data_IF_494679051973
#
_entry.id   IF_494679051973
#
_cell.length_a   1.000
_cell.length_b   1.000
_cell.length_c   1.000
_cell.angle_alpha   90.00
_cell.angle_beta   90.00
_cell.angle_gamma   90.00
#
_symmetry.space_group_name_H-M   'P 1'
#
loop_
_entity.id
_entity.type
_entity.pdbx_description
1 polymer ?
#
# COMPACT_ATOMS: atom_id res chain seq x y z
N UNK A 1 55.18 8.22 23.12
CA UNK A 1 54.14 8.91 22.66
C UNK A 1 54.23 10.50 23.03
N UNK A 2 55.58 10.89 22.48
CA UNK A 2 56.16 12.50 22.93
C UNK A 2 55.63 13.46 21.72
N UNK A 3 55.04 12.92 20.54
CA UNK A 3 55.10 13.95 19.08
C UNK A 3 53.89 14.69 18.53
N UNK A 4 52.80 14.36 19.84
CA UNK A 4 51.47 14.77 19.78
C UNK A 4 51.29 16.04 20.13
N UNK A 5 51.10 16.83 18.52
CA UNK A 5 50.63 18.27 18.37
C UNK A 5 49.32 18.46 18.13
N UNK A 6 49.15 18.24 19.54
CA UNK A 6 47.68 18.47 20.19
C UNK A 6 46.67 19.55 19.51
N UNK A 7 47.41 20.73 19.42
CA UNK A 7 46.60 21.74 18.39
C UNK A 7 46.53 21.91 16.99
N UNK A 8 47.57 21.32 16.66
CA UNK A 8 47.32 21.22 14.89
C UNK A 8 45.87 20.12 14.83
N UNK A 9 46.29 18.84 15.96
CA UNK A 9 44.81 17.92 15.40
C UNK A 9 43.97 17.90 15.64
N UNK A 10 43.47 19.55 16.70
CA UNK A 10 42.14 20.01 17.28
C UNK A 10 41.69 21.07 15.80
N UNK A 11 42.59 21.40 15.30
CA UNK A 11 42.31 22.44 13.87
C UNK A 11 41.83 21.28 12.67
N UNK A 12 42.54 19.85 12.26
CA UNK A 12 42.58 19.41 11.73
C UNK A 12 41.29 18.69 11.08
N UNK A 13 40.80 18.18 12.46
CA UNK A 13 39.68 17.55 13.26
C UNK A 13 38.38 18.29 13.01
N UNK A 14 38.85 19.74 13.41
CA UNK A 14 37.18 20.83 13.14
C UNK A 14 37.22 21.13 11.67
N UNK A 15 38.37 21.12 11.15
CA UNK A 15 38.24 21.52 9.26
C UNK A 15 37.49 20.34 8.60
N UNK A 16 37.98 19.32 8.84
CA UNK A 16 37.06 17.79 8.08
C UNK A 16 35.98 17.80 8.94
N UNK A 17 35.38 17.71 10.05
CA UNK A 17 34.03 17.66 10.55
C UNK A 17 32.90 18.89 10.19
N UNK A 18 33.58 20.23 9.58
CA UNK A 18 33.30 21.11 8.82
C UNK A 18 32.60 20.86 7.80
N UNK A 19 33.95 20.11 6.91
CA UNK A 19 33.13 19.98 5.61
C UNK A 19 32.34 18.87 5.09
N UNK A 20 32.19 18.27 6.56
CA UNK A 20 31.20 17.32 6.59
C UNK A 20 29.83 17.69 7.14
N UNK A 21 29.83 18.30 7.83
CA UNK A 21 28.68 19.16 8.27
C UNK A 21 28.28 19.84 7.00
N UNK A 22 29.07 20.72 6.24
CA UNK A 22 28.72 21.68 5.40
C UNK A 22 28.25 20.55 3.95
N UNK A 23 28.44 19.44 3.68
CA UNK A 23 28.17 18.50 3.11
C UNK A 23 26.81 17.94 3.11
N UNK A 24 26.46 17.21 4.28
CA UNK A 24 25.17 17.13 4.81
C UNK A 24 24.20 17.83 5.41
N UNK A 25 24.77 18.88 5.65
CA UNK A 25 23.90 20.05 6.11
C UNK A 25 23.03 20.33 4.15
N UNK A 26 23.73 20.78 3.44
CA UNK A 26 23.34 20.74 1.94
C UNK A 26 22.32 20.14 1.17
N UNK A 27 22.93 18.53 1.14
CA UNK A 27 22.41 17.33 1.26
C UNK A 27 20.84 17.46 1.74
N UNK A 28 20.77 17.63 3.06
CA UNK A 28 19.52 17.48 3.96
C UNK A 28 18.70 18.60 3.93
N UNK A 29 19.13 19.70 3.12
CA UNK A 29 18.61 20.88 3.15
C UNK A 29 17.86 20.61 1.43
N UNK A 30 18.90 19.86 0.62
CA UNK A 30 18.43 19.76 -0.90
C UNK A 30 17.15 18.79 -1.24
N UNK A 31 17.68 17.73 -1.08
CA UNK A 31 16.94 16.10 -0.89
C UNK A 31 15.88 15.94 0.22
N UNK A 32 15.26 14.81 -0.33
CA UNK A 32 14.08 14.04 1.11
C UNK A 32 14.75 13.27 1.75
N UNK A 33 14.27 13.53 3.28
CA UNK A 33 14.92 12.78 4.41
C UNK A 33 15.27 11.54 4.47
N UNK A 34 16.81 11.37 4.43
CA UNK A 34 17.48 10.34 4.45
C UNK A 34 18.46 9.57 6.20
N UNK A 35 17.50 8.52 6.45
CA UNK A 35 18.19 8.23 7.58
C UNK A 35 20.04 8.45 7.92
N UNK A 36 20.47 7.96 6.73
CA UNK A 36 21.96 7.54 7.03
C UNK A 36 22.85 8.96 7.28
N UNK A 37 22.06 9.89 6.14
CA UNK A 37 22.83 11.35 6.38
C UNK A 37 22.58 12.25 7.51
N UNK A 38 21.12 11.80 8.15
CA UNK A 38 21.06 12.16 9.16
C UNK A 38 21.74 11.79 10.61
N UNK A 39 21.83 10.84 10.75
CA UNK A 39 22.93 10.04 11.76
C UNK A 39 24.17 10.76 11.39
N UNK A 40 24.62 10.71 10.19
CA UNK A 40 26.21 11.14 9.61
C UNK A 40 26.06 12.61 10.20
N UNK A 41 25.37 13.47 9.87
CA UNK A 41 24.91 14.95 10.63
C UNK A 41 24.64 14.92 11.99
N UNK A 42 24.57 14.28 12.63
CA UNK A 42 24.14 14.67 13.94
C UNK A 42 25.24 13.90 14.75
N UNK A 43 26.20 12.89 14.38
CA UNK A 43 27.17 12.14 14.67
C UNK A 43 28.34 12.85 15.06
N UNK A 44 28.49 13.73 13.88
CA UNK A 44 29.51 14.52 13.33
C UNK A 44 29.64 15.98 13.87
N UNK A 45 28.04 16.57 13.92
CA UNK A 45 28.29 17.94 14.63
C UNK A 45 28.39 17.42 16.07
N UNK A 46 27.75 16.58 16.79
CA UNK A 46 27.99 15.95 18.25
C UNK A 46 29.49 16.12 18.53
N UNK A 47 30.36 15.53 17.38
CA UNK A 47 32.04 15.16 17.66
C UNK A 47 32.51 16.94 17.31
N UNK A 48 32.08 17.78 16.88
CA UNK A 48 32.22 19.13 16.53
C UNK A 48 32.32 20.05 17.53
N UNK A 49 31.46 19.80 18.41
CA UNK A 49 30.68 20.76 19.60
C UNK A 49 31.55 19.86 20.50
N UNK A 50 31.93 18.82 20.98
CA UNK A 50 32.92 18.34 22.13
C UNK A 50 34.04 18.99 21.66
N UNK A 51 34.44 18.82 20.40
CA UNK A 51 36.31 19.28 19.94
C UNK A 51 36.10 21.17 20.15
N UNK A 52 34.94 21.72 19.60
CA UNK A 52 35.17 23.06 20.09
C UNK A 52 35.04 23.22 21.12
N UNK A 53 34.18 22.81 22.46
CA UNK A 53 34.97 22.78 23.16
C UNK A 53 36.19 22.81 24.36
N UNK A 54 37.01 21.81 23.70
CA UNK A 54 38.14 21.79 23.61
C UNK A 54 39.21 22.58 22.94
N UNK A 55 38.85 23.26 21.99
CA UNK A 55 39.42 24.52 21.37
C UNK A 55 39.51 25.26 22.25
N UNK A 56 38.23 25.51 22.53
CA UNK A 56 37.72 26.85 23.32
C UNK A 56 38.44 26.71 24.84
N UNK A 57 39.02 25.77 25.58
CA UNK A 57 39.25 26.10 26.64
C UNK A 57 40.99 25.74 26.42
N UNK A 58 41.83 25.48 25.58
CA UNK A 58 42.71 25.25 25.05
C UNK A 58 43.29 27.10 24.06
N UNK A 59 42.36 27.77 24.04
CA UNK A 59 42.53 28.57 23.48
C UNK A 59 42.04 30.04 24.14
N UNK A 60 41.76 29.70 25.16
CA UNK A 60 40.88 30.33 26.39
C UNK A 60 41.27 31.90 26.56
N UNK A 61 42.75 31.67 26.77
CA UNK A 61 43.56 33.09 26.67
C UNK A 61 43.97 34.09 25.78
N UNK A 62 44.16 33.80 24.27
CA UNK A 62 43.95 34.48 23.30
C UNK A 62 42.20 35.29 23.04
N UNK A 63 41.58 34.14 23.62
CA UNK A 63 39.53 34.55 23.27
C UNK A 63 39.62 35.51 24.33
N UNK A 64 39.90 35.43 25.70
CA UNK A 64 39.90 36.73 26.58
C UNK A 64 40.34 37.80 26.23
N UNK A 65 41.24 38.14 25.26
CA UNK A 65 41.91 39.08 24.57
C UNK A 65 40.89 39.85 23.45
N UNK A 66 40.63 39.07 22.52
CA UNK A 66 39.62 39.33 21.27
C UNK A 66 38.27 39.61 22.14
N UNK A 67 38.12 38.84 23.34
CA UNK A 67 36.74 39.89 23.70
C UNK A 67 36.42 40.80 24.62
N UNK A 68 37.82 41.89 24.78
CA UNK A 68 38.17 42.37 25.37
C UNK A 68 38.53 44.17 24.91
N UNK A 69 36.94 44.38 24.65
CA UNK A 69 37.42 46.10 23.50
C UNK A 69 37.78 46.98 24.51
N UNK A 70 38.82 47.10 25.10
CA UNK A 70 38.97 47.96 26.31
C UNK A 70 40.91 47.47 26.17
N UNK A 71 40.99 46.39 26.40
CA UNK A 71 42.84 45.93 25.83
C UNK A 71 43.02 46.38 24.53
N UNK A 72 44.55 47.25 25.15
CA UNK A 72 44.95 48.35 23.81
C UNK A 72 45.79 47.36 22.94
N UNK A 73 45.27 47.03 22.26
CA UNK A 73 46.41 45.95 21.44
C UNK A 73 47.40 46.19 20.46
N UNK A 74 47.01 47.77 19.88
CA UNK A 74 48.19 48.75 19.31
C UNK A 74 47.38 50.25 19.32
N UNK A 75 46.91 50.66 19.67
CA UNK A 75 46.56 52.61 19.81
C UNK A 75 45.23 52.58 18.35
N UNK A 76 44.71 51.22 18.46
CA UNK A 76 43.81 51.62 17.32
C UNK A 76 42.22 51.06 17.91
N UNK A 77 41.13 51.67 17.60
CA UNK A 77 39.93 50.79 18.14
C UNK A 77 39.78 49.65 17.02
N UNK A 78 39.30 48.58 18.24
CA UNK A 78 38.76 47.24 17.03
C UNK A 78 37.44 47.52 16.45
N UNK A 79 37.33 47.36 15.16
CA UNK A 79 35.65 47.23 14.56
C UNK A 79 35.19 45.70 14.51
N UNK A 80 35.89 44.78 15.04
CA UNK A 80 36.00 43.87 15.11
C UNK A 80 34.45 42.94 15.57
N UNK A 81 34.26 43.54 17.07
CA UNK A 81 32.85 43.51 17.56
C UNK A 81 31.31 44.13 17.26
N UNK A 82 31.44 45.57 16.74
CA UNK A 82 30.51 45.98 15.68
C UNK A 82 30.37 45.62 14.76
N UNK A 83 31.25 44.87 14.08
CA UNK A 83 30.77 44.34 12.68
C UNK A 83 30.30 42.73 12.51
N UNK A 84 30.67 41.87 14.06
CA UNK A 84 30.08 40.85 14.19
C UNK A 84 28.84 40.67 14.85
N UNK A 85 28.46 41.77 15.58
CA UNK A 85 27.22 42.14 16.15
C UNK A 85 26.48 42.71 14.85
N UNK A 86 26.83 43.29 14.08
CA UNK A 86 25.84 43.66 12.87
C UNK A 86 25.80 42.75 11.78
N UNK A 87 26.71 41.21 11.70
CA UNK A 87 26.87 40.23 10.81
C UNK A 87 25.50 39.48 11.36
N UNK A 88 25.59 39.27 12.85
CA UNK A 88 24.66 38.26 13.58
C UNK A 88 23.57 38.77 13.56
N UNK A 89 23.28 40.04 13.29
CA UNK A 89 21.79 40.55 13.49
C UNK A 89 20.92 41.04 12.25
N UNK A 90 22.00 40.48 11.50
CA UNK A 90 21.55 40.59 9.74
C UNK A 90 21.22 39.34 9.78
N UNK A 91 21.70 38.09 9.59
CA UNK A 91 21.65 36.98 9.85
C UNK A 91 20.23 36.52 10.59
N UNK A 92 20.24 37.21 11.32
CA UNK A 92 19.04 36.25 12.57
C UNK A 92 17.63 37.05 11.87
N UNK A 93 18.03 38.49 11.58
CA UNK A 93 16.68 39.36 11.22
C UNK A 93 16.19 39.24 9.93
N UNK A 94 17.29 38.99 8.95
CA UNK A 94 17.22 38.90 7.71
C UNK A 94 15.95 38.46 7.18
N UNK A 95 16.00 36.56 7.68
CA UNK A 95 14.99 35.79 7.26
C UNK A 95 13.38 36.04 7.84
N UNK A 96 13.51 36.86 9.08
CA UNK A 96 12.13 37.44 9.26
C UNK A 96 11.60 38.64 9.18
N UNK A 97 12.36 39.33 8.24
CA UNK A 97 12.15 40.15 7.20
C UNK A 97 12.45 40.49 5.70
N UNK A 98 12.24 39.16 5.40
CA UNK A 98 12.88 38.77 4.09
C UNK A 98 13.64 39.56 2.96
N UNK A 99 14.60 40.57 4.05
CA UNK A 99 15.58 40.90 2.78
C UNK A 99 16.80 40.28 1.82
N UNK A 100 17.27 40.58 1.17
CA UNK A 100 18.66 39.88 0.18
C UNK A 100 19.48 40.35 0.88
N UNK A 101 20.58 39.39 0.50
CA UNK A 101 19.96 38.13 -0.30
C UNK A 101 20.04 36.56 0.72
N UNK A 102 19.22 36.95 1.78
CA UNK A 102 19.00 35.95 2.31
C UNK A 102 17.39 34.93 2.03
N UNK A 103 16.57 35.77 1.52
CA UNK A 103 15.26 35.51 0.73
C UNK A 103 16.23 34.33 -0.78
N UNK A 104 16.62 35.11 -1.50
CA UNK A 104 17.04 34.45 -2.55
C UNK A 104 17.75 32.79 -2.25
N UNK A 105 18.55 33.17 -0.75
CA UNK A 105 19.15 31.91 -0.73
C UNK A 105 18.40 30.59 -0.47
N UNK A 106 17.23 31.13 0.51
CA UNK A 106 16.26 30.40 0.75
C UNK A 106 15.31 29.41 -1.26
N UNK A 107 15.32 30.80 -1.73
CA UNK A 107 14.60 30.66 -2.75
C UNK A 107 14.95 29.25 -3.56
N UNK A 108 16.41 29.84 -4.51
CA UNK A 108 17.22 28.53 -4.16
C UNK A 108 17.12 27.43 -3.98
N UNK A 109 17.10 27.20 -2.42
CA UNK A 109 16.85 26.07 -1.73
C UNK A 109 15.71 25.35 -2.02
N UNK A 110 14.53 25.94 -2.17
CA UNK A 110 13.15 25.47 -2.41
C UNK A 110 12.67 25.19 -4.01
N UNK A 111 13.68 25.29 -4.42
CA UNK A 111 13.56 25.01 -6.33
C UNK A 111 14.43 23.90 -6.33
N UNK A 112 15.37 23.52 -5.18
CA UNK A 112 15.99 21.94 -5.49
C UNK A 112 15.33 20.95 -4.78
N UNK A 113 15.03 21.50 -3.69
CA UNK A 113 13.42 20.65 -2.95
C UNK A 113 12.69 20.34 -3.95
N UNK A 114 11.64 21.04 -4.92
CA UNK A 114 11.02 21.13 -5.65
C UNK A 114 11.08 19.97 -6.61
N UNK A 115 12.31 20.11 -7.09
CA UNK A 115 12.91 18.89 -7.81
C UNK A 115 12.99 17.49 -7.47
N UNK A 116 13.58 17.29 -6.04
CA UNK A 116 13.69 15.97 -5.50
C UNK A 116 12.41 15.61 -5.27
N UNK A 117 11.39 16.29 -4.67
CA UNK A 117 9.92 16.02 -4.60
C UNK A 117 8.92 14.99 -5.81
N UNK A 118 9.88 15.77 -6.71
CA UNK A 118 8.55 15.79 -8.27
C UNK A 118 9.76 14.26 -8.55
N UNK A 119 10.37 13.80 -8.42
CA UNK A 119 11.01 12.33 -8.69
C UNK A 119 10.92 11.51 -7.54
N UNK A 120 10.35 11.59 -6.47
CA UNK A 120 10.03 10.85 -5.27
C UNK A 120 8.78 10.64 -4.73
N UNK A 121 7.80 11.02 -5.58
CA UNK A 121 6.43 11.04 -5.29
C UNK A 121 5.94 9.39 -5.67
N UNK A 122 5.37 8.50 -4.75
CA UNK A 122 5.18 7.37 -4.67
C UNK A 122 4.63 6.74 -6.08
N UNK A 123 5.10 6.44 -7.45
CA UNK A 123 4.50 6.23 -8.84
C UNK A 123 3.04 5.06 -8.60
N UNK A 124 1.89 5.57 -8.54
CA UNK A 124 0.57 4.55 -8.38
C UNK A 124 0.69 3.96 -10.09
N UNK A 125 1.48 2.79 -10.15
CA UNK A 125 1.10 2.09 -11.48
C UNK A 125 0.00 1.45 -11.32
N UNK A 126 -0.46 1.30 -13.08
CA UNK A 126 -2.38 0.86 -12.91
C UNK A 126 -2.00 -0.26 -14.20
N UNK A 127 -2.24 -1.52 -14.65
CA UNK A 127 -2.05 -2.45 -15.31
C UNK A 127 -3.05 -2.51 -15.93
N UNK A 128 -3.55 -1.68 -17.34
CA UNK A 128 -4.77 -1.62 -18.03
C UNK A 128 -4.81 -3.11 -18.86
N UNK A 129 -6.32 -3.88 -18.87
CA UNK A 129 -6.58 -4.56 -19.95
C UNK A 129 -7.93 -4.29 -20.22
N UNK A 130 -8.35 -4.64 -21.63
CA UNK A 130 -8.83 -4.30 -22.71
C UNK A 130 -9.67 -5.64 -22.97
N UNK A 131 -10.61 -6.38 -23.15
CA UNK A 131 -11.20 -7.75 -23.29
C UNK A 131 -12.63 -7.09 -23.93
N UNK A 132 -12.10 -7.38 -25.60
CA UNK A 132 -13.05 -7.58 -26.75
C UNK A 132 -13.47 -9.04 -27.38
N UNK A 133 -15.01 -9.30 -26.66
CA UNK A 133 -15.31 -10.68 -27.62
C UNK A 133 -16.48 -9.73 -28.81
N UNK A 134 -15.98 -10.35 -30.24
CA UNK A 134 -16.67 -10.11 -31.67
C UNK A 134 -17.93 -9.93 -31.39
N UNK A 135 -18.63 -11.23 -30.78
CA UNK A 135 -20.05 -11.16 -30.56
C UNK A 135 -20.90 -9.95 -29.97
N UNK A 136 -19.98 -9.52 -28.45
CA UNK A 136 -20.78 -8.27 -28.20
C UNK A 136 -20.90 -7.04 -28.57
N UNK A 137 -22.63 -6.44 -28.54
CA UNK A 137 -22.81 -5.79 -28.86
C UNK A 137 -23.26 -4.77 -28.22
N UNK A 138 -22.97 -4.82 -26.62
CA UNK A 138 -23.84 -3.63 -25.70
C UNK A 138 -22.48 -2.64 -25.60
N UNK A 139 -22.81 -1.90 -24.72
CA UNK A 139 -22.22 -0.71 -23.82
C UNK A 139 -20.31 -1.11 -23.73
N UNK A 140 -19.69 -0.16 -23.34
CA UNK A 140 -17.96 -0.82 -22.63
C UNK A 140 -18.00 -0.22 -21.28
N UNK A 141 -18.38 -1.49 -20.28
CA UNK A 141 -17.97 -1.20 -18.83
C UNK A 141 -16.05 -1.15 -18.79
N UNK A 142 -15.90 -0.04 -18.02
CA UNK A 142 -14.73 0.11 -17.08
C UNK A 142 -14.43 -0.34 -15.87
N UNK A 143 -13.96 -0.92 -14.84
CA UNK A 143 -13.90 -1.33 -13.60
C UNK A 143 -12.29 -0.85 -13.46
N UNK A 144 -11.83 0.33 -12.62
CA UNK A 144 -10.72 0.90 -12.11
C UNK A 144 -10.57 0.55 -10.38
N UNK A 145 -9.90 -0.49 -10.25
CA UNK A 145 -9.31 -1.51 -8.75
C UNK A 145 -8.01 -0.18 -7.98
N UNK A 146 -8.15 0.09 -7.26
CA UNK A 146 -6.99 0.36 -6.70
C UNK A 146 -7.07 -0.46 -5.64
N UNK A 147 -5.36 -1.01 -5.38
CA UNK A 147 -5.60 -2.63 -4.10
C UNK A 147 -5.27 -1.78 -2.70
N UNK A 148 -5.55 -2.43 -1.56
CA UNK A 148 -5.39 -2.74 -0.09
C UNK A 148 -4.37 -3.25 0.13
N UNK A 149 -3.66 -3.05 0.70
CA UNK A 149 -2.60 -3.85 1.17
C UNK A 149 -2.72 -5.17 1.08
N UNK A 150 -4.16 -5.75 1.47
CA UNK A 150 -3.80 -7.22 1.63
C UNK A 150 -4.33 -8.37 0.39
N UNK A 151 -4.38 -7.39 -0.63
CA UNK A 151 -5.03 -7.51 -1.77
C UNK A 151 -3.77 -8.50 -2.81
N UNK A 152 -3.24 -9.96 -1.98
CA UNK A 152 -2.46 -10.80 -2.59
C UNK A 152 -2.88 -12.26 -2.95
N UNK A 153 -2.85 -12.48 -4.58
CA UNK A 153 -3.34 -13.14 -4.85
C UNK A 153 -4.85 -13.75 -4.53
N UNK A 154 -5.37 -12.79 -4.58
CA UNK A 154 -7.42 -12.68 -4.50
C UNK A 154 -8.04 -13.36 -5.25
N UNK A 155 -8.83 -13.93 -4.71
CA UNK A 155 -10.50 -14.57 -5.69
C UNK A 155 -11.50 -13.50 -5.99
N UNK A 156 -11.92 -13.38 -6.82
CA UNK A 156 -13.02 -11.83 -7.39
C UNK A 156 -13.12 -12.55 -8.51
N UNK A 157 -14.45 -11.55 -8.51
CA UNK A 157 -15.64 -11.80 -9.82
C UNK A 157 -16.27 -10.41 -9.68
N UNK A 158 -16.53 -10.34 -10.60
CA UNK A 158 -17.70 -8.87 -11.30
C UNK A 158 -18.83 -9.40 -11.99
N UNK A 159 -19.79 -8.66 -11.61
CA UNK A 159 -21.15 -9.17 -12.47
C UNK A 159 -22.33 -7.80 -12.66
N UNK A 160 -22.87 -8.09 -13.48
CA UNK A 160 -23.92 -7.16 -13.28
C UNK A 160 -25.34 -8.29 -13.34
N UNK A 161 -26.10 -7.13 -12.17
CA UNK A 161 -27.27 -7.96 -12.14
C UNK A 161 -28.93 -6.71 -12.13
N UNK A 162 -29.78 -7.15 -12.05
CA UNK A 162 -31.36 -6.11 -11.99
C UNK A 162 -30.97 -5.54 -10.93
N UNK A 163 -31.90 -4.44 -10.43
CA UNK A 163 -32.42 -3.76 -9.21
C UNK A 163 -32.84 -5.19 -8.80
N UNK A 164 -33.80 -5.86 -9.75
CA UNK A 164 -34.39 -7.14 -8.53
C UNK A 164 -33.62 -8.26 -8.67
N UNK A 165 -32.19 -8.58 -8.63
CA UNK A 165 -31.41 -9.41 -8.39
C UNK A 165 -31.69 -10.43 -9.22
N UNK A 166 -31.81 -10.41 -10.28
CA UNK A 166 -31.83 -11.43 -11.55
C UNK A 166 -30.12 -11.15 -12.54
N UNK A 167 -29.22 -12.18 -11.83
CA UNK A 167 -28.16 -12.13 -12.93
C UNK A 167 -28.52 -12.01 -13.94
N UNK A 168 -27.39 -10.77 -15.08
CA UNK A 168 -27.50 -10.63 -16.11
C UNK A 168 -26.25 -11.27 -17.08
N UNK A 169 -25.28 -10.76 -16.51
CA UNK A 169 -23.80 -11.40 -17.18
C UNK A 169 -22.62 -11.20 -16.02
N UNK A 170 -21.88 -12.47 -16.27
CA UNK A 170 -20.35 -11.70 -15.60
C UNK A 170 -19.46 -10.78 -16.32
N UNK A 171 -18.42 -10.19 -15.61
CA UNK A 171 -17.59 -9.22 -16.52
C UNK A 171 -15.95 -9.68 -16.21
N UNK A 172 -15.87 -10.79 -15.24
CA UNK A 172 -14.71 -11.18 -15.21
C UNK A 172 -14.85 -11.97 -13.81
N UNK A 173 -13.99 -13.06 -14.01
CA UNK A 173 -13.50 -14.34 -12.95
C UNK A 173 -12.11 -14.78 -12.92
N UNK A 174 -11.69 -14.67 -11.80
CA UNK A 174 -10.67 -15.53 -11.48
C UNK A 174 -10.44 -16.77 -12.11
N UNK A 175 -9.30 -17.01 -12.52
CA UNK A 175 -9.27 -18.14 -13.50
C UNK A 175 -9.16 -19.55 -13.05
N UNK A 176 -8.71 -19.41 -11.72
CA UNK A 176 -8.65 -20.65 -10.50
C UNK A 176 -9.98 -20.84 -10.64
N UNK A 177 -11.20 -19.86 -10.04
CA UNK A 177 -12.46 -20.24 -9.83
C UNK A 177 -13.18 -20.37 -11.34
N UNK A 178 -13.34 -20.35 -12.49
CA UNK A 178 -13.56 -20.10 -13.40
C UNK A 178 -13.12 -21.28 -14.41
N UNK A 179 -11.85 -22.17 -13.79
CA UNK A 179 -11.47 -23.53 -14.21
C UNK A 179 -11.65 -24.42 -13.07
N UNK A 180 -12.07 -24.68 -11.95
CA UNK A 180 -11.62 -25.22 -10.69
C UNK A 180 -10.80 -25.66 -10.60
N UNK A 181 -9.44 -25.12 -10.82
CA UNK A 181 -8.13 -25.14 -11.00
C UNK A 181 -7.40 -25.51 -9.15
N UNK A 182 -8.76 -26.03 -8.20
CA UNK A 182 -7.82 -26.07 -6.80
C UNK A 182 -7.30 -27.22 -6.68
N UNK A 183 -6.11 -27.65 -7.04
CA UNK A 183 -5.02 -28.53 -7.14
C UNK A 183 -4.38 -28.58 -6.01
N UNK A 184 -4.08 -27.37 -5.58
CA UNK A 184 -3.32 -27.28 -4.06
C UNK A 184 -3.89 -27.57 -3.03
N UNK A 185 -3.40 -28.84 -2.20
CA UNK A 185 -3.64 -29.04 -0.62
C UNK A 185 -2.69 -28.49 -0.02
N UNK A 186 -3.43 -27.73 1.51
CA UNK A 186 -2.34 -27.41 2.46
C UNK A 186 -3.06 -27.53 3.93
N UNK A 187 -1.93 -28.02 4.30
CA UNK A 187 -2.13 -28.61 5.99
C UNK A 187 -1.34 -27.84 6.81
N UNK A 188 -1.64 -27.71 7.95
CA UNK A 188 -0.91 -27.28 9.36
C UNK A 188 0.24 -28.74 9.20
N UNK A 189 1.48 -28.00 9.44
CA UNK A 189 2.63 -28.47 9.99
C UNK A 189 2.43 -29.02 11.78
N UNK A 190 1.79 -28.28 12.32
CA UNK A 190 1.47 -28.03 14.17
C UNK A 190 -0.15 -28.64 13.87
N UNK A 191 -0.71 -29.72 13.88
CA UNK A 191 -1.90 -29.53 14.12
C UNK A 191 -2.86 -29.63 15.15
N UNK A 192 -2.35 -28.85 16.42
CA UNK A 192 -2.60 -28.25 17.70
C UNK A 192 -2.51 -26.74 17.35
N UNK A 193 -1.93 -26.34 16.78
CA UNK A 193 -1.57 -24.60 15.79
C UNK A 193 -2.48 -23.88 15.81
N UNK A 194 -3.29 -23.14 16.55
CA UNK A 194 -4.17 -21.98 16.42
C UNK A 194 -3.90 -21.17 15.34
N UNK A 195 -4.07 -20.45 14.28
CA UNK A 195 -4.15 -19.33 13.63
C UNK A 195 -5.42 -18.30 13.73
N UNK A 196 -5.13 -17.10 14.41
CA UNK A 196 -5.86 -16.16 15.00
C UNK A 196 -5.58 -14.56 14.42
N UNK A 197 -4.54 -14.76 13.23
CA UNK A 197 -3.89 -13.51 12.47
C UNK A 197 -3.51 -13.79 11.13
N UNK A 198 -3.41 -13.11 10.39
CA UNK A 198 -3.30 -12.97 8.70
C UNK A 198 -2.15 -13.78 8.48
N UNK A 199 -1.98 -14.56 7.83
CA UNK A 199 -0.74 -15.41 7.92
C UNK A 199 0.56 -15.09 6.77
N UNK A 200 -0.08 -13.87 5.77
CA UNK A 200 0.45 -13.98 4.58
C UNK A 200 1.17 -12.02 5.32
N UNK A 201 0.62 -11.75 6.05
CA UNK A 201 1.13 -10.29 6.46
C UNK A 201 1.07 -10.21 8.05
N UNK A 202 2.05 -9.11 8.68
CA UNK A 202 1.85 -8.77 9.66
C UNK A 202 3.28 -9.85 10.61
N UNK A 203 2.87 -9.45 12.08
CA UNK A 203 3.79 -10.17 13.10
C UNK A 203 3.60 -11.27 13.31
N UNK A 204 2.51 -11.98 12.97
CA UNK A 204 1.85 -13.58 13.41
C UNK A 204 2.85 -14.82 12.61
N UNK A 205 2.70 -15.74 13.22
CA UNK A 205 3.10 -17.18 12.02
C UNK A 205 2.90 -16.59 10.60
N UNK A 206 4.00 -16.67 9.52
CA UNK A 206 3.75 -16.83 8.16
C UNK A 206 3.90 -18.01 8.04
N UNK A 207 2.33 -17.94 6.63
CA UNK A 207 2.43 -19.24 6.17
C UNK A 207 3.26 -20.43 5.68
N UNK A 208 4.49 -19.83 4.92
CA UNK A 208 5.14 -20.59 4.65
C UNK A 208 6.20 -21.54 5.78
N UNK A 209 6.04 -20.75 6.99
CA UNK A 209 6.72 -21.73 8.17
C UNK A 209 5.58 -22.22 8.89
N UNK A 210 4.31 -22.25 9.12
CA UNK A 210 3.35 -23.44 9.76
C UNK A 210 2.22 -24.09 9.06
N UNK A 211 2.58 -23.97 7.18
CA UNK A 211 1.67 -24.99 6.60
C UNK A 211 2.80 -25.46 5.74
N UNK A 212 1.81 -26.92 5.28
CA UNK A 212 2.56 -27.86 4.10
C UNK A 212 1.33 -27.60 2.70
N UNK A 213 2.28 -27.70 1.48
CA UNK A 213 1.72 -27.30 0.57
C UNK A 213 2.36 -28.37 -0.19
N UNK A 214 0.66 -29.27 -0.96
CA UNK A 214 1.37 -30.67 -1.85
C UNK A 214 0.38 -30.22 -2.73
N UNK A 215 0.75 -30.87 -4.29
CA UNK A 215 -0.48 -30.20 -5.26
C UNK A 215 -0.64 -31.72 -5.39
N UNK A 216 -2.44 -32.19 -5.20
CA UNK A 216 -3.27 -33.46 -5.81
C UNK A 216 -3.78 -33.04 -6.70
N UNK A 217 -3.64 -33.30 -7.89
CA UNK A 217 -4.62 -33.11 -9.09
C UNK A 217 -5.58 -34.02 -9.40
N UNK A 218 -5.76 -35.09 -8.90
CA UNK A 218 -6.51 -36.22 -8.90
C UNK A 218 -8.30 -35.84 -7.64
N UNK A 219 -7.64 -34.44 -7.14
CA UNK A 219 -8.21 -34.20 -6.25
C UNK A 219 -9.22 -33.19 -6.50
N UNK A 220 -9.13 -32.38 -7.68
CA UNK A 220 -9.59 -31.27 -8.07
C UNK A 220 -11.36 -31.42 -8.33
N UNK A 221 -12.10 -32.36 -8.32
CA UNK A 221 -13.39 -32.01 -8.67
C UNK A 221 -14.25 -32.32 -7.17
N UNK A 222 -13.26 -32.88 -6.39
CA UNK A 222 -13.92 -33.11 -4.87
C UNK A 222 -13.46 -31.69 -3.96
N UNK A 223 -12.54 -30.97 -4.60
CA UNK A 223 -12.04 -29.89 -4.17
C UNK A 223 -12.95 -28.38 -4.27
N UNK A 224 -14.39 -28.43 -4.32
CA UNK A 224 -15.02 -27.38 -4.43
C UNK A 224 -14.47 -26.29 -3.40
N UNK A 225 -14.80 -25.00 -3.40
CA UNK A 225 -14.35 -24.08 -2.71
C UNK A 225 -15.49 -22.94 -2.90
N UNK A 226 -17.01 -23.34 -2.02
CA UNK A 226 -18.25 -22.80 -2.52
C UNK A 226 -17.71 -21.97 -1.28
N UNK A 227 -16.96 -21.49 -0.73
CA UNK A 227 -16.49 -20.13 0.53
C UNK A 227 -15.66 -19.59 -0.43
N UNK A 228 -15.55 -19.58 -1.62
CA UNK A 228 -14.24 -18.95 -2.05
C UNK A 228 -15.27 -17.40 -2.91
N UNK A 229 -16.06 -17.82 -3.06
CA UNK A 229 -17.39 -16.94 -3.56
C UNK A 229 -18.79 -16.60 -4.10
N UNK A 230 -19.34 -17.28 -2.12
CA UNK A 230 -20.44 -17.53 -2.17
C UNK A 230 -21.57 -16.68 -3.09
N UNK A 231 -21.78 -15.67 -2.91
CA UNK A 231 -22.41 -14.66 -3.77
C UNK A 231 -22.62 -15.29 -4.97
N UNK A 232 -21.80 -14.81 -5.45
CA UNK A 232 -21.31 -14.99 -7.40
C UNK A 232 -21.55 -16.20 -7.36
N UNK A 233 -20.93 -17.42 -6.85
CA UNK A 233 -21.49 -18.72 -7.36
C UNK A 233 -22.86 -18.87 -6.91
N UNK A 234 -23.74 -18.71 -5.85
CA UNK A 234 -24.94 -18.63 -6.01
C UNK A 234 -25.91 -18.16 -6.66
N UNK A 235 -25.41 -16.73 -7.29
CA UNK A 235 -26.25 -16.13 -8.33
C UNK A 235 -25.77 -16.52 -10.08
N UNK A 236 -24.45 -17.55 -9.98
CA UNK A 236 -24.56 -18.35 -11.56
C UNK A 236 -25.62 -19.00 -11.47
N UNK A 237 -26.05 -19.84 -10.09
CA UNK A 237 -26.95 -21.34 -9.91
C UNK A 237 -26.31 -22.35 -11.08
N UNK A 238 -25.29 -22.84 -11.13
CA UNK A 238 -24.62 -23.71 -11.80
C UNK A 238 -24.02 -24.41 -10.57
N UNK A 239 -24.65 -25.61 -10.52
CA UNK A 239 -24.21 -27.09 -9.81
C UNK A 239 -23.06 -27.95 -10.29
N UNK A 240 -22.56 -28.33 -9.62
CA UNK A 240 -21.47 -29.61 -10.08
C UNK A 240 -22.23 -30.72 -9.57
N UNK A 241 -22.27 -32.12 -10.30
CA UNK A 241 -22.68 -33.02 -10.39
C UNK A 241 -22.86 -33.59 -8.94
N UNK A 242 -22.37 -33.78 -7.99
CA UNK A 242 -22.12 -33.73 -6.71
C UNK A 242 -23.22 -32.89 -6.05
N UNK A 243 -23.75 -31.94 -7.01
CA UNK A 243 -25.04 -30.85 -6.10
C UNK A 243 -24.17 -29.41 -5.17
N UNK A 244 -22.71 -29.71 -5.59
CA UNK A 244 -21.98 -28.34 -5.09
C UNK A 244 -22.13 -26.99 -5.75
N UNK A 245 -22.12 -25.88 -5.73
CA UNK A 245 -22.71 -24.97 -6.19
C UNK A 245 -21.43 -24.14 -6.72
N UNK A 246 -20.14 -24.89 -7.55
CA UNK A 246 -19.15 -24.73 -8.36
C UNK A 246 -19.37 -25.27 -9.64
N UNK A 247 -18.81 -24.52 -10.91
CA UNK A 247 -18.42 -24.70 -11.81
C UNK A 247 -18.00 -26.23 -12.09
N UNK A 248 -18.62 -26.98 -12.99
CA UNK A 248 -17.69 -28.23 -13.33
C UNK A 248 -16.86 -27.92 -14.45
N UNK A 249 -15.92 -28.59 -14.65
CA UNK A 249 -15.03 -28.42 -15.82
C UNK A 249 -15.43 -28.39 -17.47
N UNK A 250 -16.51 -29.45 -17.50
CA UNK A 250 -17.44 -29.43 -18.74
C UNK A 250 -18.31 -28.37 -19.19
N UNK A 251 -18.74 -27.25 -18.08
CA UNK A 251 -19.69 -26.38 -17.95
C UNK A 251 -19.28 -25.09 -18.60
N UNK A 252 -18.55 -24.78 -19.83
CA UNK A 252 -17.75 -24.04 -20.26
C UNK A 252 -18.58 -22.39 -20.22
N UNK A 253 -19.09 -22.13 -19.33
CA UNK A 253 -19.75 -20.93 -19.33
C UNK A 253 -19.23 -19.65 -19.01
N UNK A 254 -18.06 -19.76 -18.24
CA UNK A 254 -17.96 -18.58 -17.51
C UNK A 254 -16.40 -18.79 -18.30
N UNK A 255 -15.57 -19.44 -19.24
CA UNK A 255 -14.19 -19.63 -19.74
C UNK A 255 -13.51 -18.02 -20.70
N UNK A 256 -15.11 -17.41 -20.92
CA UNK A 256 -14.94 -16.26 -22.06
C UNK A 256 -14.81 -14.88 -20.98
N UNK A 257 -14.52 -15.35 -20.00
CA UNK A 257 -15.21 -13.91 -18.84
C UNK A 257 -13.55 -14.51 -17.99
N UNK A 258 -13.12 -14.93 -18.34
CA UNK A 258 -11.81 -15.54 -17.42
C UNK A 258 -10.60 -15.23 -17.66
N UNK A 259 -9.46 -15.07 -16.61
CA UNK A 259 -8.30 -14.71 -17.28
C UNK A 259 -7.04 -14.49 -15.93
N UNK A 260 -6.03 -14.08 -16.13
CA UNK A 260 -4.84 -14.42 -15.21
C UNK A 260 -5.71 -13.45 -14.43
N UNK A 261 -5.36 -13.73 -12.72
CA UNK A 261 -5.56 -12.76 -11.91
C UNK A 261 -4.78 -11.54 -11.90
N UNK A 262 -5.75 -10.37 -11.86
CA UNK A 262 -5.08 -9.34 -11.65
C UNK A 262 -4.89 -9.18 -10.04
N UNK A 263 -2.93 -9.09 -9.66
CA UNK A 263 -2.70 -8.97 -8.31
C UNK A 263 -2.16 -7.61 -8.37
N UNK A 264 -2.36 -6.11 -9.25
CA UNK A 264 -1.81 -4.99 -9.00
C UNK A 264 -3.42 -4.52 -9.04
N UNK A 265 -2.70 -2.57 -8.98
CA UNK A 265 -3.74 -1.77 -9.33
C UNK A 265 -4.46 -2.28 -11.17
N UNK A 266 -5.48 -1.96 -10.97
CA UNK A 266 -5.44 -2.28 -12.88
C UNK A 266 -7.11 -1.21 -13.52
N UNK A 267 -6.99 -1.56 -14.75
CA UNK A 267 -8.17 -0.95 -15.06
C UNK A 267 -8.53 -1.59 -16.11
N UNK A 268 -9.81 -2.31 -16.14
CA UNK A 268 -10.60 -3.39 -16.71
C UNK A 268 -11.62 -3.19 -17.64
N UNK A 269 -11.47 -2.81 -18.78
CA UNK A 269 -12.56 -2.58 -20.09
C UNK A 269 -12.88 -4.00 -20.54
N UNK A 270 -14.20 -4.16 -20.84
CA UNK A 270 -15.12 -5.14 -21.20
C UNK A 270 -16.07 -4.11 -21.96
N UNK A 271 -16.73 -5.42 -23.11
CA UNK A 271 -18.01 -5.03 -24.07
C UNK A 271 -18.94 -5.91 -23.35
N UNK A 272 -19.97 -5.56 -23.19
CA UNK A 272 -21.02 -6.53 -22.36
C UNK A 272 -21.79 -7.35 -23.72
N UNK A 273 -22.36 -8.62 -23.67
CA UNK A 273 -22.94 -9.31 -24.47
C UNK A 273 -24.03 -8.48 -25.31
N UNK A 274 -24.70 -7.77 -24.86
CA UNK A 274 -25.72 -6.85 -25.25
C UNK A 274 -25.92 -6.02 -24.57
N UNK A 275 -26.94 -4.65 -25.57
CA UNK A 275 -27.30 -3.75 -24.55
C UNK A 275 -28.49 -3.81 -23.55
N UNK A 276 -27.61 -2.84 -22.33
CA UNK A 276 -28.36 -2.79 -21.04
C UNK A 276 -29.56 -1.47 -21.47
N UNK A 277 -30.38 -1.64 -20.44
CA UNK A 277 -31.08 -0.26 -20.35
C UNK A 277 -31.54 -0.22 -18.94
N UNK A 278 -31.30 1.13 -18.69
CA UNK A 278 -31.55 1.86 -17.00
C UNK A 278 -30.80 1.36 -16.04
N UNK A 279 -31.43 1.18 -14.88
CA UNK A 279 -30.24 1.21 -13.83
C UNK A 279 -30.05 -0.54 -13.12
N UNK A 280 -28.39 -0.80 -13.30
CA UNK A 280 -28.85 -1.92 -12.75
C UNK A 280 -27.43 -1.88 -12.00
N UNK A 281 -26.96 -2.77 -10.76
CA UNK A 281 -26.19 -3.03 -10.03
C UNK A 281 -24.69 -4.39 -10.67
N UNK A 282 -23.97 -3.06 -10.37
CA UNK A 282 -22.37 -4.07 -11.19
C UNK A 282 -21.75 -4.17 -9.19
N UNK A 283 -21.61 -5.60 -9.12
CA UNK A 283 -20.94 -5.89 -8.26
C UNK A 283 -19.26 -6.69 -8.10
N UNK A 284 -18.28 -6.51 -7.55
CA UNK A 284 -17.41 -7.27 -6.82
C UNK A 284 -17.65 -7.99 -5.47
N UNK A 285 -17.33 -9.75 -5.83
CA UNK A 285 -16.91 -10.25 -4.58
C UNK A 285 -15.99 -10.13 -5.01
N UNK A 286 -14.66 -10.50 -3.65
CA UNK A 286 -13.43 -10.33 -3.50
C UNK A 286 -12.97 -10.78 -1.87
N UNK A 287 -12.22 -12.23 -2.22
CA UNK A 287 -11.91 -13.06 -1.13
C UNK A 287 -10.58 -13.10 -1.16
N UNK A 288 -9.80 -14.03 0.07
CA UNK A 288 -8.15 -13.44 0.18
C UNK A 288 -8.27 -15.07 1.35
N UNK A 289 -7.29 -15.88 0.90
CA UNK A 289 -7.26 -17.07 1.40
C UNK A 289 -6.16 -16.71 2.78
N UNK A 290 -6.15 -17.71 3.65
CA UNK A 290 -4.97 -17.47 4.99
C UNK A 290 -5.77 -16.10 5.72
N UNK A 291 -6.64 -15.79 5.60
CA UNK A 291 -7.01 -14.26 6.26
C UNK A 291 -7.54 -14.86 7.32
N UNK A 292 -6.66 -14.90 8.17
CA UNK A 292 -7.25 -15.19 9.96
C UNK A 292 -7.35 -13.96 10.97
N UNK A 293 -8.31 -14.02 11.64
CA UNK A 293 -8.38 -12.79 12.66
C UNK A 293 -8.85 -13.66 14.30
N UNK A 294 -9.23 -12.57 15.09
CA UNK A 294 -9.48 -13.19 16.01
C UNK A 294 -10.86 -13.89 16.47
N UNK A 295 -11.47 -13.27 15.93
CA UNK A 295 -13.18 -13.87 15.57
C UNK A 295 -12.84 -15.40 14.19
N UNK A 296 -12.73 -15.03 13.28
CA UNK A 296 -12.53 -16.00 11.96
C UNK A 296 -10.64 -16.56 12.28
N UNK A 297 -10.94 -17.45 13.70
CA UNK A 297 -9.92 -18.55 14.04
C UNK A 297 -9.82 -19.23 13.45
N UNK A 298 -8.70 -20.77 13.50
CA UNK A 298 -8.70 -21.75 13.27
C UNK A 298 -9.25 -23.00 13.43
N UNK A 299 -9.67 -22.38 14.66
CA UNK A 299 -10.34 -23.23 15.47
C UNK A 299 -11.91 -23.12 16.07
N UNK A 300 -11.91 -21.88 15.01
CA UNK A 300 -13.94 -21.91 15.15
C UNK A 300 -14.51 -22.89 13.87
N UNK A 301 -15.65 -22.90 14.34
CA UNK A 301 -16.72 -23.45 13.58
C UNK A 301 -16.33 -24.76 13.29
N UNK A 302 -16.38 -25.55 14.31
CA UNK A 302 -15.17 -26.52 14.82
C UNK A 302 -16.21 -27.47 13.82
N UNK A 303 -17.89 -27.84 13.40
CA UNK A 303 -18.81 -28.43 12.97
C UNK A 303 -19.09 -28.42 12.16
N UNK A 304 -18.08 -27.17 11.13
CA UNK A 304 -18.11 -26.54 10.04
C UNK A 304 -17.14 -27.64 8.92
N UNK A 305 -17.61 -28.42 8.32
CA UNK A 305 -16.27 -29.18 7.17
C UNK A 305 -15.56 -28.02 6.29
N UNK A 306 -16.46 -27.35 5.87
CA UNK A 306 -15.72 -26.21 4.75
C UNK A 306 -14.65 -25.28 5.33
N UNK A 307 -15.48 -24.65 6.52
CA UNK A 307 -14.78 -23.73 7.38
C UNK A 307 -13.65 -24.62 7.86
N UNK A 308 -13.35 -25.32 8.73
CA UNK A 308 -12.62 -26.46 9.28
C UNK A 308 -11.63 -27.06 8.46
N UNK A 309 -12.43 -27.07 7.10
CA UNK A 309 -11.64 -28.30 6.61
C UNK A 309 -10.09 -27.89 6.18
N UNK A 310 -9.88 -28.26 4.88
CA UNK A 310 -8.45 -28.34 3.83
C UNK A 310 -8.37 -26.59 2.67
N UNK A 311 -10.00 -25.58 2.87
CA UNK A 311 -9.86 -24.33 2.87
C UNK A 311 -9.32 -23.31 3.34
N UNK A 312 -8.86 -23.16 4.47
CA UNK A 312 -8.04 -22.24 4.95
C UNK A 312 -8.59 -20.79 4.51
N UNK A 313 -9.72 -20.27 4.24
CA UNK A 313 -9.76 -19.23 3.89
C UNK A 313 -10.00 -18.14 4.93
N UNK A 314 -10.45 -18.69 5.82
CA UNK A 314 -10.94 -17.67 7.25
C UNK A 314 -11.80 -16.71 7.36
N UNK A 315 -11.60 -15.28 6.94
CA UNK A 315 -12.51 -13.95 7.02
C UNK A 315 -13.46 -14.65 5.22
N UNK A 316 -14.56 -14.10 5.41
CA UNK A 316 -15.08 -14.28 4.51
C UNK A 316 -14.85 -13.41 3.45
N UNK A 317 -15.40 -13.54 1.97
CA UNK A 317 -15.49 -12.39 0.90
C UNK A 317 -16.75 -11.56 0.79
N UNK A 318 -15.61 -10.23 0.50
CA UNK A 318 -16.80 -8.74 0.80
C UNK A 318 -17.12 -8.20 -0.38
N UNK A 319 -18.51 -8.07 -0.63
CA UNK A 319 -19.25 -7.92 -1.39
C UNK A 319 -19.20 -5.97 -1.23
N UNK A 320 -18.68 -5.46 -2.64
CA UNK A 320 -18.89 -4.20 -3.01
C UNK A 320 -20.12 -3.93 -3.85
N UNK A 321 -20.94 -2.69 -4.45
CA UNK A 321 -22.03 -2.11 -5.03
C UNK A 321 -21.79 -0.87 -5.63
N UNK A 322 -22.60 -1.01 -7.13
CA UNK A 322 -22.69 0.51 -7.55
C UNK A 322 -23.57 0.36 -8.40
N UNK A 323 -24.57 1.12 -8.45
CA UNK A 323 -26.14 1.26 -9.44
C UNK A 323 -25.35 2.23 -10.66
N UNK A 324 -25.60 1.82 -11.62
CA UNK A 324 -25.25 2.47 -12.69
C UNK A 324 -26.63 2.33 -14.17
N UNK A 325 -26.81 3.20 -13.97
CA UNK A 325 -27.78 3.91 -15.36
C UNK A 325 -27.35 4.05 -16.50
N UNK A 326 -27.67 2.43 -17.47
CA UNK A 326 -26.80 2.51 -18.88
C UNK A 326 -27.91 3.61 -19.59
N UNK A 327 -28.89 3.88 -19.67
CA UNK A 327 -29.61 5.08 -20.47
C UNK A 327 -28.88 6.15 -20.55
N UNK A 328 -28.29 6.37 -19.57
CA UNK A 328 -27.90 7.93 -19.22
C UNK A 328 -26.65 8.78 -20.72
N UNK A 329 -26.85 9.34 -21.12
CA UNK A 329 -26.51 10.05 -22.24
C UNK A 329 -24.94 10.69 -21.88
N UNK A 330 -25.24 10.68 -20.53
CA UNK A 330 -23.51 11.44 -20.22
C UNK A 330 -22.43 10.17 -20.02
N UNK A 331 -21.87 10.62 -21.30
CA UNK A 331 -20.68 9.86 -21.46
C UNK A 331 -19.62 10.29 -20.44
N UNK A 332 -19.09 9.43 -19.78
CA UNK A 332 -18.21 9.10 -18.48
C UNK A 332 -18.68 8.88 -16.83
N UNK A 333 -20.10 8.08 -17.19
CA UNK A 333 -20.95 8.24 -15.51
C UNK A 333 -19.88 7.24 -14.81
N UNK A 334 -19.49 7.59 -14.12
CA UNK A 334 -18.59 7.43 -13.03
C UNK A 334 -19.37 7.23 -11.50
N UNK A 335 -19.33 5.43 -11.12
CA UNK A 335 -19.81 5.46 -9.81
C UNK A 335 -18.80 4.61 -9.50
N UNK A 336 -18.79 5.03 -7.93
CA UNK A 336 -17.49 4.06 -7.20
C UNK A 336 -18.37 3.43 -6.15
N UNK A 337 -17.61 2.28 -6.10
CA UNK A 337 -18.59 1.23 -4.99
C UNK A 337 -18.43 1.60 -3.98
N UNK A 338 -19.51 0.80 -3.12
CA UNK A 338 -19.73 1.00 -1.73
C UNK A 338 -19.97 -0.11 -1.35
N UNK A 339 -19.16 -0.79 -0.30
CA UNK A 339 -19.05 -1.74 0.62
C UNK A 339 -20.17 -1.96 1.40
N UNK A 340 -21.20 -3.66 1.18
CA UNK A 340 -22.22 -3.76 1.21
C UNK A 340 -22.54 -4.76 2.01
N UNK A 341 -21.51 -5.33 2.23
CA UNK A 341 -21.28 -6.50 3.12
C UNK A 341 -20.64 -7.71 2.81
N UNK A 342 -20.85 -8.82 3.44
CA UNK A 342 -19.72 -9.63 3.40
C UNK A 342 -20.76 -11.32 3.21
N UNK A 343 -19.97 -12.47 2.59
CA UNK A 343 -20.63 -13.47 2.14
C UNK A 343 -21.25 -14.26 3.16
N UNK A 344 -21.00 -15.66 3.48
CA UNK A 344 -20.78 -16.45 4.38
C UNK A 344 -19.74 -17.35 4.41
N UNK A 345 -18.80 -17.30 5.05
CA UNK A 345 -17.55 -17.96 5.56
C UNK A 345 -17.28 -19.15 4.72
N UNK A 346 -18.42 -20.19 4.92
CA UNK A 346 -18.39 -22.08 4.21
C UNK A 346 -19.28 -21.80 2.82
N UNK A 347 -19.82 -21.05 2.21
CA UNK A 347 -20.16 -21.26 1.00
C UNK A 347 -22.22 -21.44 0.85
N UNK A 348 -22.67 -21.57 2.67
CA UNK A 348 -23.81 -22.32 2.45
C UNK A 348 -24.65 -21.76 1.89
N UNK A 349 -24.84 -20.27 1.42
CA UNK A 349 -25.94 -19.35 1.15
C UNK A 349 -25.11 -18.52 -0.18
N UNK A 350 -26.18 -17.66 -0.59
CA UNK A 350 -26.03 -15.92 -1.21
C UNK A 350 -25.90 -15.42 -1.11
N UNK A 351 -26.63 -15.41 0.31
CA UNK A 351 -26.76 -14.16 0.99
C UNK A 351 -25.56 -13.08 1.46
N UNK A 352 -26.40 -11.60 1.58
CA UNK A 352 -25.34 -10.50 1.89
C UNK A 352 -25.46 -10.56 3.31
N UNK A 353 -24.52 -10.43 3.96
CA UNK A 353 -24.68 -10.20 5.63
C UNK A 353 -23.96 -8.65 5.98
N UNK A 354 -25.00 -7.70 6.40
CA UNK A 354 -24.45 -6.60 6.36
C UNK A 354 -23.79 -6.23 7.62
N UNK A 355 -23.44 -6.98 8.52
CA UNK A 355 -22.65 -7.14 9.38
C UNK A 355 -21.22 -7.43 9.37
N UNK A 356 -20.50 -5.81 9.26
CA UNK A 356 -18.98 -6.55 8.81
C UNK A 356 -17.76 -6.03 10.44
N UNK A 357 -19.03 -6.09 11.47
CA UNK A 357 -17.96 -5.56 12.79
C UNK A 357 -16.83 -6.76 13.27
N UNK A 358 -17.00 -7.60 12.73
CA UNK A 358 -15.71 -8.89 13.12
C UNK A 358 -14.76 -9.36 11.85
N UNK A 359 -15.21 -8.36 10.91
CA UNK A 359 -14.17 -8.29 9.61
C UNK A 359 -12.57 -6.85 9.84
N UNK A 360 -11.63 -7.72 9.13
CA UNK A 360 -10.37 -6.66 9.66
C UNK A 360 -9.68 -6.55 8.16
N UNK A 361 -8.78 -7.11 7.93
CA UNK A 361 -7.97 -7.16 6.86
C UNK A 361 -8.69 -7.68 5.56
N UNK A 362 -10.08 -8.26 6.06
CA UNK A 362 -10.83 -8.64 4.56
C UNK A 362 -11.47 -7.00 4.61
N UNK A 363 -11.97 -6.22 4.50
CA UNK A 363 -11.93 -4.99 4.62
C UNK A 363 -11.21 -3.77 4.21
N UNK A 364 -9.75 -4.00 3.89
CA UNK A 364 -8.25 -3.79 3.55
C UNK A 364 -8.02 -4.25 2.53
N UNK A 365 -8.26 -5.02 1.81
CA UNK A 365 -8.79 -5.62 0.46
C UNK A 365 -8.85 -4.88 -0.64
N UNK A 366 -9.64 -3.83 -0.60
CA UNK A 366 -9.70 -3.22 -2.16
C UNK A 366 -9.75 -1.67 -1.35
N UNK A 367 -9.10 -0.73 -1.53
CA UNK A 367 -8.61 0.35 -1.24
C UNK A 367 -10.16 1.17 -2.14
N UNK A 368 -10.19 1.18 -3.64
CA UNK A 368 -10.80 2.10 -3.88
C UNK A 368 -11.53 1.49 -5.18
N UNK A 369 -12.68 1.03 -6.04
CA UNK A 369 -13.24 0.80 -7.10
C UNK A 369 -14.55 1.46 -7.44
N UNK A 370 -13.87 2.06 -9.25
CA UNK A 370 -14.51 2.96 -9.92
C UNK A 370 -14.88 1.74 -11.20
N UNK A 371 -16.65 2.22 -11.29
CA UNK A 371 -17.16 1.99 -12.22
C UNK A 371 -17.49 2.75 -13.57
N UNK A 372 -17.01 2.60 -15.01
CA UNK A 372 -17.78 3.68 -15.79
C UNK A 372 -18.22 2.96 -16.74
N UNK A 373 -18.91 3.48 -17.73
CA UNK A 373 -19.47 2.94 -18.88
C UNK A 373 -19.86 3.96 -20.19
N UNK A 374 -19.53 3.44 -21.28
CA UNK A 374 -19.30 4.59 -22.16
C UNK A 374 -19.49 3.85 -23.57
#
# INVERSE_FOLDING_TARGET
MSNFRSRSFIGVILFCALLVMLVTSIIMFSKQHNALIALMHTLVGLLMLLVLVWHLIKNIRPLKQYLNPFEKQTGRFSLAWPIALCVVSYVGLAPVFQLPPAIEVYRFGQTLKAADKADSDPEIKYVQREVEDPKSTGQHITIELKKGPYFLWPQYALWIESLSGEFKQPLYVTEKLATNQFTNKVTKKDPDQVFNTHLLVGEGPNAWDVLEGQEEPTSKNSRMRPESLPVFLHQLNMRADNGVLVPDSESLAIDGFSGATMTDNFIYTTRLQAPLNGPHRVRLEVNHSFDYNEYYSSDRFLDDPIYSGDGYSAQPSVIYEAIIDFDSQQSGTLAVMSLVGHGHHSGRDGNIYSDVSQLTSALELVERVIVSVN
#
